data_IF_297518601589
#
_entry.id   IF_297518601589
#
_cell.length_a   1.000
_cell.length_b   1.000
_cell.length_c   1.000
_cell.angle_alpha   90.00
_cell.angle_beta   90.00
_cell.angle_gamma   90.00
#
_symmetry.space_group_name_H-M   'P 1'
#
loop_
_entity.id
_entity.type
_entity.pdbx_description
1 polymer ?
#
# COMPACT_ATOMS: atom_id res chain seq x y z
N UNK A 1 5.13 34.06 2.83
CA UNK A 1 5.88 32.67 3.59
C UNK A 1 5.88 33.00 4.75
N UNK A 2 5.37 31.43 5.46
CA UNK A 2 5.50 30.98 6.97
C UNK A 2 6.92 30.20 7.40
N UNK A 3 7.51 30.78 7.96
CA UNK A 3 8.61 30.25 8.71
C UNK A 3 8.01 28.89 10.07
N UNK A 4 7.02 28.99 10.44
CA UNK A 4 5.80 28.39 10.78
C UNK A 4 6.13 26.72 10.51
N UNK A 5 5.76 25.99 11.31
CA UNK A 5 5.74 24.76 11.25
C UNK A 5 3.99 24.71 11.21
N UNK A 6 3.62 23.40 10.30
CA UNK A 6 1.91 23.29 10.40
C UNK A 6 1.81 22.57 11.35
N UNK A 7 2.59 21.47 11.62
CA UNK A 7 2.42 20.00 12.79
C UNK A 7 2.20 20.74 14.39
N UNK A 8 1.39 20.50 15.02
CA UNK A 8 0.90 21.17 16.44
C UNK A 8 2.11 20.20 17.52
N UNK A 9 2.69 20.99 18.58
CA UNK A 9 3.73 19.94 19.20
C UNK A 9 3.24 18.46 19.73
N UNK A 10 2.05 18.95 19.65
CA UNK A 10 1.47 17.12 19.87
C UNK A 10 1.65 16.30 18.65
N UNK A 11 1.09 16.58 17.84
CA UNK A 11 0.97 15.82 16.22
C UNK A 11 2.55 15.77 16.08
N UNK A 12 3.90 16.43 16.71
CA UNK A 12 5.27 16.06 16.38
C UNK A 12 5.75 15.09 18.40
N UNK A 13 5.09 15.21 19.23
CA UNK A 13 5.32 14.23 20.28
C UNK A 13 4.59 12.97 20.05
N UNK A 14 3.69 12.24 19.09
CA UNK A 14 2.77 11.33 18.62
C UNK A 14 3.52 11.11 17.73
N UNK A 15 4.28 11.32 17.06
CA UNK A 15 4.50 11.24 16.02
C UNK A 15 6.09 10.28 16.43
N UNK A 16 6.74 11.11 17.36
CA UNK A 16 7.61 10.89 17.85
C UNK A 16 7.50 8.95 18.93
N UNK A 17 6.87 9.43 19.74
CA UNK A 17 6.07 8.31 20.46
C UNK A 17 5.66 6.56 19.36
N UNK A 18 4.56 7.13 18.24
CA UNK A 18 4.46 6.18 17.24
C UNK A 18 5.95 5.33 16.56
N UNK A 19 6.98 6.55 16.32
CA UNK A 19 7.93 5.86 15.84
C UNK A 19 8.91 4.70 16.75
N UNK A 20 9.15 5.59 17.99
CA UNK A 20 9.82 4.78 19.06
C UNK A 20 8.87 3.51 19.67
N UNK A 21 7.63 3.18 19.52
CA UNK A 21 6.70 1.51 19.56
C UNK A 21 6.78 1.15 18.49
N UNK A 22 6.74 1.09 17.51
CA UNK A 22 7.52 0.74 15.94
C UNK A 22 8.69 -0.21 16.61
N UNK A 23 9.61 0.79 16.44
CA UNK A 23 11.15 0.20 16.62
C UNK A 23 11.17 -1.02 17.94
N UNK A 24 10.44 -0.79 18.93
CA UNK A 24 10.34 -1.81 19.97
C UNK A 24 9.50 -2.97 19.56
N UNK A 25 8.69 -2.71 18.70
CA UNK A 25 7.68 -3.91 18.70
C UNK A 25 8.45 -4.89 17.49
N UNK A 26 9.11 -4.12 16.64
CA UNK A 26 10.00 -5.55 15.76
C UNK A 26 11.39 -5.59 16.37
N UNK A 27 11.07 -4.59 17.22
CA UNK A 27 12.39 -5.68 18.11
C UNK A 27 12.65 -6.53 18.89
N UNK A 28 11.20 -6.30 19.71
CA UNK A 28 10.57 -7.63 20.44
C UNK A 28 10.39 -8.78 20.07
N UNK A 29 10.17 -8.88 18.35
CA UNK A 29 9.71 -9.71 17.39
C UNK A 29 11.17 -9.86 17.05
N UNK A 30 12.14 -9.38 17.20
CA UNK A 30 13.22 -10.31 16.53
C UNK A 30 13.32 -9.57 14.78
N UNK A 31 12.41 -8.92 14.51
CA UNK A 31 13.22 -8.11 12.95
C UNK A 31 14.32 -7.05 12.80
N UNK A 32 14.53 -7.23 11.74
CA UNK A 32 15.87 -6.22 11.58
C UNK A 32 15.77 -5.21 10.79
N UNK A 33 16.00 -3.92 11.57
CA UNK A 33 15.74 -2.22 10.90
C UNK A 33 16.80 -2.85 9.80
N UNK A 34 16.87 -2.02 8.78
CA UNK A 34 17.54 -2.04 7.87
C UNK A 34 17.11 -0.83 6.84
N UNK A 35 18.51 -0.38 6.44
CA UNK A 35 18.43 1.24 5.82
C UNK A 35 18.60 0.69 4.21
N UNK A 36 17.53 1.08 3.33
CA UNK A 36 17.93 0.91 1.73
C UNK A 36 18.12 2.22 0.82
N UNK A 37 18.99 2.09 -0.05
CA UNK A 37 18.88 3.70 -0.76
C UNK A 37 17.90 4.27 -1.05
N UNK A 38 17.98 5.81 -0.83
CA UNK A 38 16.24 6.47 -1.12
C UNK A 38 16.86 6.85 -2.79
N UNK A 39 17.85 6.87 -3.24
CA UNK A 39 18.22 7.24 -4.25
C UNK A 39 18.36 6.52 -5.33
N UNK A 40 17.37 5.52 -6.38
CA UNK A 40 17.60 4.65 -7.35
C UNK A 40 17.83 4.57 -8.82
N UNK A 41 19.12 3.64 -9.47
CA UNK A 41 18.88 3.70 -11.15
C UNK A 41 17.80 3.48 -11.60
N UNK A 42 16.75 2.75 -10.87
CA UNK A 42 15.27 2.30 -11.60
C UNK A 42 14.12 2.98 -10.87
N UNK A 43 12.74 2.91 -11.75
CA UNK A 43 11.93 3.39 -11.02
C UNK A 43 10.89 2.24 -11.02
N UNK A 44 9.59 2.20 -10.45
CA UNK A 44 9.15 1.16 -10.55
C UNK A 44 7.95 1.79 -11.60
N UNK A 45 7.38 0.48 -12.07
CA UNK A 45 6.59 0.36 -13.74
C UNK A 45 5.61 0.78 -13.39
N UNK A 46 5.00 0.48 -12.15
CA UNK A 46 3.39 0.75 -11.95
C UNK A 46 2.95 1.73 -12.32
N UNK A 47 1.64 1.41 -12.85
CA UNK A 47 1.01 2.63 -13.80
C UNK A 47 0.41 3.51 -13.22
N UNK A 48 -0.21 3.32 -11.86
CA UNK A 48 -0.33 4.80 -10.64
C UNK A 48 0.42 5.74 -10.32
N UNK A 49 1.94 4.86 -9.96
CA UNK A 49 2.79 5.68 -9.42
C UNK A 49 3.68 6.12 -10.51
N UNK A 50 4.19 7.71 -9.55
CA UNK A 50 4.60 8.22 -10.73
C UNK A 50 5.94 8.72 -9.97
N UNK A 51 7.33 8.50 -10.56
CA UNK A 51 8.28 9.06 -9.33
C UNK A 51 8.85 10.51 -9.71
N UNK A 52 9.71 10.78 -8.78
CA UNK A 52 10.23 11.90 -8.83
C UNK A 52 12.08 11.94 -9.41
N UNK A 53 12.35 12.07 -10.26
CA UNK A 53 13.54 12.16 -11.09
C UNK A 53 14.42 13.43 -10.51
N UNK A 54 15.41 13.01 -10.44
CA UNK A 54 16.89 14.18 -10.20
C UNK A 54 17.53 14.52 -11.60
N UNK A 55 18.39 15.70 -11.64
CA UNK A 55 19.17 16.10 -12.23
C UNK A 55 20.32 15.00 -13.04
N UNK A 56 20.64 13.70 -12.21
CA UNK A 56 21.54 13.17 -12.89
C UNK A 56 20.85 11.66 -13.13
N UNK A 57 19.71 11.97 -13.39
CA UNK A 57 18.90 10.66 -13.99
C UNK A 57 18.56 9.98 -12.40
N UNK A 58 18.81 9.89 -11.40
CA UNK A 58 18.55 9.00 -10.48
C UNK A 58 16.95 9.49 -10.10
N UNK A 59 16.08 8.40 -9.87
CA UNK A 59 15.55 8.24 -9.26
C UNK A 59 14.95 8.02 -7.77
N UNK A 60 14.18 8.91 -7.35
CA UNK A 60 13.78 9.32 -5.55
C UNK A 60 12.87 7.98 -5.59
N UNK A 61 13.10 6.89 -4.66
CA UNK A 61 12.32 5.82 -4.50
C UNK A 61 10.85 5.90 -3.77
N UNK A 62 9.66 5.10 -4.75
CA UNK A 62 8.47 5.61 -4.37
C UNK A 62 8.32 4.69 -3.40
N UNK A 63 8.79 3.56 -2.66
CA UNK A 63 8.99 2.37 -1.88
C UNK A 63 10.27 1.43 -1.93
N UNK A 64 11.16 1.19 -0.32
CA UNK A 64 12.17 0.71 -0.67
C UNK A 64 12.16 -1.12 -1.26
N UNK A 65 10.72 -1.49 -1.59
CA UNK A 65 10.42 -2.60 -1.64
C UNK A 65 11.28 -3.63 -2.37
N UNK A 66 11.84 -2.90 -3.77
CA UNK A 66 12.72 -3.64 -4.66
C UNK A 66 14.03 -4.10 -3.96
N UNK A 67 14.83 -3.04 -3.14
CA UNK A 67 16.30 -3.06 -2.36
C UNK A 67 15.65 -3.92 -1.10
N UNK A 68 14.74 -3.81 -0.40
CA UNK A 68 14.49 -4.92 0.56
C UNK A 68 14.21 -6.14 0.17
N UNK A 69 13.65 -6.61 -0.82
CA UNK A 69 13.57 -8.05 -1.57
C UNK A 69 14.80 -8.83 -2.05
N UNK A 70 15.86 -7.31 -2.40
CA UNK A 70 17.01 -8.14 -2.65
C UNK A 70 18.08 -8.66 -1.54
N UNK A 71 17.71 -7.77 -0.53
CA UNK A 71 18.29 -8.09 0.98
C UNK A 71 17.43 -9.75 1.51
N UNK A 72 16.28 -9.52 1.41
CA UNK A 72 15.16 -11.21 1.42
C UNK A 72 15.63 -12.07 0.99
N UNK A 73 16.16 -12.10 -0.61
CA UNK A 73 16.57 -13.26 -1.22
C UNK A 73 17.94 -13.49 -0.95
N UNK A 74 18.63 -12.41 -0.31
CA UNK A 74 20.54 -12.77 -0.15
C UNK A 74 20.57 -13.43 1.58
N UNK A 75 19.73 -12.64 2.03
CA UNK A 75 20.05 -12.76 3.91
C UNK A 75 18.87 -14.33 4.45
N UNK A 76 17.98 -13.69 3.93
CA UNK A 76 16.61 -14.50 3.86
C UNK A 76 16.12 -15.01 5.44
N UNK A 77 16.01 -13.37 6.10
CA UNK A 77 15.43 -13.46 7.47
C UNK A 77 14.42 -12.06 6.91
N UNK A 78 13.61 -11.83 8.53
CA UNK A 78 12.86 -10.56 8.61
C UNK A 78 13.41 -9.51 8.76
N UNK A 79 12.90 -8.46 8.58
CA UNK A 79 13.51 -7.22 7.78
C UNK A 79 12.38 -5.76 7.98
N UNK A 80 12.62 -4.78 8.39
CA UNK A 80 11.26 -3.57 8.47
C UNK A 80 12.56 -2.68 8.18
N UNK A 81 11.93 -1.61 7.86
CA UNK A 81 12.36 -0.06 7.12
C UNK A 81 11.31 0.89 7.44
N UNK A 82 11.59 1.76 8.31
CA UNK A 82 10.79 2.97 8.69
C UNK A 82 11.99 4.21 8.20
N UNK A 83 11.21 4.76 6.93
CA UNK A 83 11.63 5.70 5.71
C UNK A 83 10.44 6.65 5.17
N UNK A 84 11.32 7.48 4.34
CA UNK A 84 11.05 8.88 3.49
C UNK A 84 10.82 8.33 2.36
N UNK A 85 9.46 8.07 1.54
CA UNK A 85 9.14 7.91 -0.22
C UNK A 85 8.39 8.41 -0.54
N UNK A 86 8.68 9.02 -1.76
CA UNK A 86 8.86 9.61 -2.97
C UNK A 86 7.85 9.65 -3.90
N UNK A 87 6.67 10.73 -4.17
CA UNK A 87 5.89 9.74 -5.57
C UNK A 87 5.16 11.44 -5.74
N UNK A 88 5.26 11.65 -7.32
CA UNK A 88 4.93 12.56 -7.80
C UNK A 88 3.12 12.69 -7.73
N UNK A 89 3.22 14.11 -7.96
CA UNK A 89 1.53 14.19 -8.27
C UNK A 89 0.62 13.69 -7.16
N UNK A 90 1.23 12.93 -6.66
CA UNK A 90 -0.24 12.85 -5.33
C UNK A 90 -1.13 14.50 -4.62
N UNK A 91 -2.11 14.93 -5.16
CA UNK A 91 -2.50 16.17 -4.75
C UNK A 91 -4.06 15.92 -3.89
N UNK A 92 -4.16 15.45 -2.70
CA UNK A 92 -5.06 15.43 -1.66
C UNK A 92 -5.03 15.69 -0.81
N UNK A 93 -5.99 16.04 0.33
CA UNK A 93 -5.67 16.40 1.30
C UNK A 93 -4.86 14.93 2.69
N UNK A 94 -4.99 13.54 2.21
CA UNK A 94 -4.37 12.04 2.04
C UNK A 94 -3.11 12.03 1.78
N UNK A 95 -2.09 12.92 0.94
CA UNK A 95 -1.33 12.86 -0.17
C UNK A 95 -0.57 13.87 -0.24
N UNK A 96 0.90 13.31 -0.19
CA UNK A 96 1.96 14.63 0.30
C UNK A 96 3.23 13.85 -0.73
N UNK A 97 3.53 14.65 -1.58
CA UNK A 97 4.56 14.37 -2.72
C UNK A 97 5.85 13.14 -2.07
N UNK A 98 6.42 13.84 -0.28
CA UNK A 98 7.13 12.84 0.56
C UNK A 98 6.35 12.34 1.63
N UNK A 99 6.31 11.51 1.67
CA UNK A 99 5.94 10.59 3.30
C UNK A 99 6.61 9.60 4.17
N UNK A 100 6.09 9.43 5.03
CA UNK A 100 6.69 8.39 6.30
C UNK A 100 6.11 6.85 5.40
N UNK A 101 6.54 6.04 5.39
CA UNK A 101 6.46 4.19 5.08
C UNK A 101 7.05 3.44 5.97
N UNK A 102 6.07 2.72 6.45
CA UNK A 102 7.08 1.79 7.70
C UNK A 102 6.13 0.20 6.61
N UNK A 103 7.72 -0.44 6.46
CA UNK A 103 7.49 -1.27 5.37
C UNK A 103 8.50 -2.80 5.62
N UNK A 104 7.89 -3.69 5.55
CA UNK A 104 8.46 -4.87 6.28
C UNK A 104 7.89 -5.96 5.36
N UNK A 105 8.81 -7.18 5.92
CA UNK A 105 8.95 -8.35 5.12
C UNK A 105 8.95 -9.51 6.40
N UNK A 106 8.13 -10.97 6.09
CA UNK A 106 8.01 -11.74 7.10
C UNK A 106 8.30 -13.35 6.12
N UNK A 107 9.37 -13.87 6.57
CA UNK A 107 10.09 -14.78 5.61
C UNK A 107 8.94 -16.02 6.08
N UNK A 108 9.06 -17.53 5.51
CA UNK A 108 8.14 -18.18 5.54
C UNK A 108 6.50 -18.09 5.95
N UNK A 109 6.28 -16.87 5.93
CA UNK A 109 4.85 -16.33 6.74
C UNK A 109 3.84 -16.13 5.23
N UNK A 110 2.25 -16.50 5.79
CA UNK A 110 1.64 -15.90 5.07
C UNK A 110 1.09 -14.95 4.76
N UNK A 111 0.55 -14.20 3.76
CA UNK A 111 0.01 -12.64 3.79
C UNK A 111 -1.07 -12.57 4.90
N UNK A 112 -2.08 -13.90 5.49
CA UNK A 112 -3.23 -14.02 6.64
C UNK A 112 -2.23 -14.15 7.70
N UNK A 113 -1.16 -14.51 7.70
CA UNK A 113 -0.14 -14.31 9.46
C UNK A 113 0.23 -13.14 9.64
N UNK A 114 0.40 -12.28 7.91
CA UNK A 114 0.65 -10.55 8.08
C UNK A 114 -0.23 -9.76 8.59
N UNK A 115 -1.13 -10.33 8.06
CA UNK A 115 -2.63 -9.44 8.88
C UNK A 115 -2.53 -9.43 9.59
N UNK A 116 -2.21 -10.46 10.79
CA UNK A 116 -2.44 -10.54 12.12
C UNK A 116 -1.25 -9.78 12.87
N UNK A 117 -0.54 -9.88 12.61
CA UNK A 117 1.02 -8.66 12.69
C UNK A 117 0.49 -7.11 12.55
N UNK A 118 -0.18 -6.80 11.37
CA UNK A 118 -0.76 -5.89 11.06
C UNK A 118 -1.42 -5.01 12.22
N UNK A 119 -2.24 -6.08 12.20
CA UNK A 119 -3.91 -5.83 13.43
C UNK A 119 -3.22 -5.52 14.69
N UNK A 120 -2.01 -6.51 15.28
CA UNK A 120 -1.54 -6.36 16.59
C UNK A 120 -0.55 -4.91 16.73
N UNK A 121 0.25 -4.51 15.69
CA UNK A 121 0.47 -3.61 15.83
C UNK A 121 0.16 -2.41 15.79
N UNK A 122 -1.38 -2.07 14.79
CA UNK A 122 -2.16 -1.30 15.00
C UNK A 122 -2.10 -0.89 16.27
N UNK A 123 -3.09 -2.08 17.13
CA UNK A 123 -3.99 -2.02 18.25
C UNK A 123 -2.68 -1.51 19.24
N UNK A 124 -1.56 -1.88 19.15
CA UNK A 124 -0.23 -1.49 20.04
C UNK A 124 0.11 0.22 20.30
N UNK A 125 0.09 0.71 18.85
CA UNK A 125 0.72 2.03 18.15
C UNK A 125 -1.00 2.75 18.82
N UNK A 126 -2.02 2.46 18.44
CA UNK A 126 -3.12 3.92 18.83
C UNK A 126 -3.42 2.93 20.69
N UNK A 127 -3.26 2.19 20.76
CA UNK A 127 -3.26 2.11 22.44
C UNK A 127 -4.82 2.29 23.14
N UNK A 128 -4.89 2.86 23.99
CA UNK A 128 -6.28 2.49 24.55
C UNK A 128 -7.29 3.92 24.87
N UNK A 129 -6.35 4.90 23.98
CA UNK A 129 -6.88 6.32 23.49
C UNK A 129 -8.20 5.94 21.76
N UNK A 130 -7.53 5.13 21.16
CA UNK A 130 -8.27 4.53 19.91
C UNK A 130 -8.71 3.04 19.87
N UNK A 131 -8.59 2.48 21.32
CA UNK A 131 -9.15 0.90 20.94
C UNK A 131 -10.20 0.78 20.30
N UNK A 132 -9.46 -0.35 18.98
CA UNK A 132 -10.41 -0.44 17.91
C UNK A 132 -11.13 -1.33 18.64
N UNK A 133 -12.57 -1.42 18.16
CA UNK A 133 -13.53 -2.11 18.27
C UNK A 133 -13.22 -3.84 18.42
N UNK A 134 -13.16 -4.45 17.04
CA UNK A 134 -12.88 -5.35 16.89
C UNK A 134 -11.83 -5.32 15.38
N UNK A 135 -11.60 -6.52 14.76
CA UNK A 135 -10.84 -6.72 13.45
C UNK A 135 -11.85 -7.27 12.68
N UNK A 136 -12.19 -6.99 11.14
CA UNK A 136 -12.48 -7.88 10.43
C UNK A 136 -11.86 -7.86 9.87
N UNK A 137 -12.09 -9.31 8.74
CA UNK A 137 -11.29 -9.68 7.48
C UNK A 137 -12.24 -10.47 6.52
N UNK A 138 -12.81 -9.63 5.22
CA UNK A 138 -13.91 -9.72 4.55
C UNK A 138 -13.11 -9.77 3.26
N UNK A 139 -13.12 -10.74 2.12
CA UNK A 139 -12.31 -10.74 0.62
C UNK A 139 -13.25 -10.09 0.05
N UNK A 140 -12.66 -9.62 -0.95
CA UNK A 140 -13.02 -8.24 -1.88
C UNK A 140 -14.50 -8.53 -2.73
N UNK A 141 -14.16 -9.99 -3.27
CA UNK A 141 -15.84 -10.15 -3.53
C UNK A 141 -17.11 -9.86 -2.45
N UNK A 142 -16.44 -10.53 -0.93
CA UNK A 142 -17.94 -10.60 -0.25
C UNK A 142 -18.09 -8.82 0.16
N UNK A 143 -17.08 -8.28 -0.14
CA UNK A 143 -17.24 -6.56 0.48
C UNK A 143 -17.92 -5.58 -0.79
N UNK A 144 -17.55 -6.29 -1.84
CA UNK A 144 -18.45 -5.74 -3.33
C UNK A 144 -20.11 -6.16 -2.77
N UNK A 145 -20.14 -7.58 -2.73
CA UNK A 145 -21.37 -8.25 -2.70
C UNK A 145 -22.54 -7.35 -1.26
N UNK A 146 -22.10 -6.98 -0.54
CA UNK A 146 -22.44 -6.72 1.05
C UNK A 146 -22.78 -5.30 0.48
N UNK A 147 -21.88 -4.36 0.38
CA UNK A 147 -21.78 -2.95 0.52
C UNK A 147 -22.20 -2.05 -0.88
N UNK A 148 -22.30 -2.77 -1.89
CA UNK A 148 -22.28 -2.64 -3.46
C UNK A 148 -23.33 -3.65 -4.46
N UNK A 149 -23.76 -4.69 -3.81
CA UNK A 149 -24.93 -5.38 -4.79
C UNK A 149 -24.02 -6.21 -5.94
N UNK A 150 -22.95 -5.82 -5.96
CA UNK A 150 -22.06 -6.99 -7.09
C UNK A 150 -21.10 -8.17 -6.74
N UNK A 151 -21.53 -9.14 -7.22
CA UNK A 151 -20.84 -10.27 -7.95
C UNK A 151 -19.67 -9.85 -8.51
N UNK A 152 -18.60 -9.73 -7.96
CA UNK A 152 -17.41 -9.55 -9.21
C UNK A 152 -17.14 -10.45 -10.41
N UNK A 153 -17.43 -11.90 -10.12
CA UNK A 153 -17.50 -13.01 -11.10
C UNK A 153 -18.34 -13.16 -11.88
N UNK A 154 -19.17 -12.59 -11.49
CA UNK A 154 -20.69 -12.46 -12.41
C UNK A 154 -21.05 -11.45 -13.02
N UNK A 155 -21.07 -10.40 -12.55
CA UNK A 155 -21.23 -9.32 -13.09
C UNK A 155 -20.59 -8.89 -14.24
N UNK A 156 -21.28 -7.51 -14.99
CA UNK A 156 -20.76 -7.36 -16.57
C UNK A 156 -20.61 -6.09 -15.98
N UNK A 157 -20.02 -4.90 -17.19
CA UNK A 157 -19.59 -3.61 -16.94
C UNK A 157 -20.74 -2.71 -16.82
N UNK A 158 -22.21 -3.19 -17.11
CA UNK A 158 -23.35 -2.31 -16.81
C UNK A 158 -23.56 -2.33 -15.80
N UNK A 159 -23.58 -3.23 -14.60
CA UNK A 159 -23.91 -3.64 -13.30
C UNK A 159 -23.08 -2.62 -12.41
N UNK A 160 -22.18 -2.28 -12.84
CA UNK A 160 -20.97 -1.80 -12.08
C UNK A 160 -21.07 0.04 -12.96
N UNK A 161 -21.67 0.04 -13.78
CA UNK A 161 -22.31 1.50 -14.22
C UNK A 161 -23.51 2.23 -13.58
N UNK A 162 -24.36 1.20 -13.31
CA UNK A 162 -25.65 1.48 -12.71
C UNK A 162 -25.54 1.82 -11.20
N UNK A 163 -24.15 0.92 -10.20
CA UNK A 163 -23.68 1.10 -9.18
C UNK A 163 -23.16 2.45 -9.12
N UNK A 164 -22.17 3.05 -9.66
CA UNK A 164 -21.79 4.39 -10.10
C UNK A 164 -23.28 5.20 -10.16
N UNK A 165 -23.79 4.95 -10.86
CA UNK A 165 -25.12 6.09 -11.53
C UNK A 165 -25.91 6.42 -10.05
N UNK A 166 -26.63 4.88 -9.28
CA UNK A 166 -26.92 5.16 -8.63
C UNK A 166 -26.44 6.27 -7.08
N UNK A 167 -24.53 6.30 -7.25
CA UNK A 167 -24.53 6.83 -6.17
C UNK A 167 -23.28 7.94 -6.52
N UNK A 168 -24.65 8.59 -7.83
CA UNK A 168 -23.87 9.85 -8.17
C UNK A 168 -22.33 10.21 -9.00
N UNK A 169 -21.36 8.93 -9.03
CA UNK A 169 -20.38 8.58 -9.26
C UNK A 169 -19.90 9.92 -10.20
N UNK A 170 -19.39 10.45 -10.92
CA UNK A 170 -18.70 11.18 -11.86
C UNK A 170 -17.98 10.14 -12.94
N UNK A 171 -18.41 9.85 -13.94
CA UNK A 171 -17.36 8.75 -14.59
C UNK A 171 -17.18 9.47 -15.90
N UNK A 172 -15.54 9.83 -15.54
CA UNK A 172 -15.03 10.59 -16.85
C UNK A 172 -14.78 9.18 -17.81
N UNK A 173 -14.79 9.50 -19.32
CA UNK A 173 -14.08 8.24 -19.79
C UNK A 173 -14.96 6.66 -19.82
N UNK A 174 -14.72 6.01 -20.78
CA UNK A 174 -15.06 4.52 -20.99
C UNK A 174 -14.03 3.73 -20.07
N UNK A 175 -14.00 3.90 -18.59
CA UNK A 175 -13.44 3.17 -17.33
C UNK A 175 -13.05 1.46 -18.40
N UNK A 176 -12.20 1.07 -17.11
CA UNK A 176 -12.16 -0.97 -17.22
C UNK A 176 -12.84 -0.81 -16.33
N UNK A 177 -13.29 -2.66 -16.13
CA UNK A 177 -13.89 -3.21 -14.92
C UNK A 177 -13.11 -2.82 -13.94
N UNK A 178 -11.65 -2.88 -13.99
CA UNK A 178 -10.96 -2.68 -12.38
C UNK A 178 -10.81 -1.36 -12.01
N UNK A 179 -11.38 -0.23 -12.99
CA UNK A 179 -11.39 1.23 -12.49
C UNK A 179 -12.69 1.65 -12.01
N UNK A 180 -13.64 0.81 -12.62
CA UNK A 180 -15.16 1.50 -11.61
C UNK A 180 -14.35 0.27 -10.90
N UNK A 181 -14.32 -0.82 -10.06
CA UNK A 181 -14.36 -1.68 -9.21
C UNK A 181 -13.36 -0.45 -8.01
N UNK A 182 -12.00 0.16 -8.26
CA UNK A 182 -11.56 0.99 -7.62
C UNK A 182 -12.30 2.41 -7.05
N UNK A 183 -12.80 3.09 -7.79
CA UNK A 183 -13.98 3.87 -7.74
C UNK A 183 -15.42 3.32 -6.39
N UNK A 184 -15.96 2.02 -7.18
CA UNK A 184 -16.62 1.75 -5.53
C UNK A 184 -16.08 1.51 -4.69
N UNK A 185 -14.94 1.00 -4.31
CA UNK A 185 -14.14 0.73 -3.14
C UNK A 185 -13.95 1.78 -2.52
N UNK A 186 -13.54 2.79 -3.73
CA UNK A 186 -13.10 4.20 -2.53
C UNK A 186 -13.72 5.02 -2.36
N UNK A 187 -15.19 5.55 -3.06
CA UNK A 187 -15.79 6.25 -2.76
C UNK A 187 -17.64 5.67 -2.07
N UNK A 188 -17.79 4.57 -2.43
CA UNK A 188 -18.74 3.75 -1.77
C UNK A 188 -18.26 3.29 -0.62
N UNK A 189 -17.57 2.51 -0.84
CA UNK A 189 -17.13 0.64 0.10
C UNK A 189 -16.62 1.57 1.38
N UNK A 190 -15.76 1.91 1.15
CA UNK A 190 -14.79 2.90 2.25
C UNK A 190 -15.20 3.73 3.33
N UNK A 191 -16.29 4.48 2.45
CA UNK A 191 -16.98 5.52 3.50
C UNK A 191 -18.24 4.80 4.08
N UNK A 192 -18.64 3.74 4.13
CA UNK A 192 -19.49 2.51 4.71
C UNK A 192 -18.37 1.97 5.68
N UNK A 193 -17.76 1.85 5.59
CA UNK A 193 -16.75 0.83 6.94
C UNK A 193 -16.66 1.72 8.20
N UNK A 194 -17.20 0.79 9.64
CA UNK A 194 -16.41 1.59 11.16
C UNK A 194 -15.83 2.19 11.00
N UNK A 195 -15.46 3.42 11.33
CA UNK A 195 -14.23 4.03 11.02
C UNK A 195 -13.28 3.49 12.73
N UNK A 196 -13.97 3.04 13.85
CA UNK A 196 -13.17 2.23 14.82
C UNK A 196 -12.97 1.31 14.81
N UNK A 197 -13.28 0.41 13.21
CA UNK A 197 -12.59 -1.30 13.45
C UNK A 197 -11.76 -1.45 12.25
N UNK A 198 -10.69 -2.11 12.79
CA UNK A 198 -9.84 -2.39 11.83
C UNK A 198 -9.99 -3.55 11.07
N UNK A 199 -10.44 -3.13 8.98
CA UNK A 199 -11.22 -3.96 8.25
C UNK A 199 -10.21 -4.21 7.53
N UNK A 200 -10.00 -5.60 7.38
CA UNK A 200 -8.72 -6.17 6.11
C UNK A 200 -9.92 -6.06 4.56
N UNK A 201 -9.49 -5.85 3.99
CA UNK A 201 -10.00 -6.32 2.54
C UNK A 201 -8.89 -6.93 1.67
N UNK A 202 -9.31 -8.48 1.66
CA UNK A 202 -8.03 -9.29 0.97
C UNK A 202 -8.89 -10.49 -0.05
N UNK A 203 -7.34 -11.17 -1.22
CA UNK A 203 -8.08 -11.63 -2.37
C UNK A 203 -8.35 -11.15 -3.46
N UNK A 204 -7.73 -9.81 -3.93
CA UNK A 204 -7.95 -8.67 -4.85
C UNK A 204 -8.20 -9.53 -6.31
N UNK A 205 -9.13 -8.81 -7.29
CA UNK A 205 -8.43 -9.03 -8.56
C UNK A 205 -7.56 -9.26 -8.92
N UNK A 206 -7.29 -10.10 -10.07
CA UNK A 206 -5.82 -10.83 -10.85
C UNK A 206 -5.09 -9.25 -11.28
N UNK A 207 -5.98 -8.62 -12.23
CA UNK A 207 -5.75 -7.35 -12.70
C UNK A 207 -5.21 -6.07 -11.27
N UNK A 208 -5.60 -6.56 -10.13
CA UNK A 208 -4.93 -5.66 -9.09
C UNK A 208 -4.11 -6.27 -8.27
N UNK A 209 -3.20 -7.17 -8.95
CA UNK A 209 -2.60 -8.34 -8.14
C UNK A 209 -1.17 -7.26 -7.46
N UNK A 210 -0.83 -6.28 -8.45
CA UNK A 210 0.63 -5.53 -8.36
C UNK A 210 1.71 -6.82 -8.63
N UNK A 211 2.50 -6.83 -7.17
CA UNK A 211 3.56 -7.88 -7.09
C UNK A 211 3.34 -9.85 -6.29
N UNK A 212 1.78 -9.48 -6.53
CA UNK A 212 1.54 -10.30 -5.29
C UNK A 212 1.31 -12.08 -5.82
N UNK A 213 1.55 -12.73 -5.14
CA UNK A 213 0.89 -13.93 -6.26
C UNK A 213 -0.28 -14.54 -6.09
N UNK A 214 -0.68 -15.46 -7.34
CA UNK A 214 -1.86 -15.53 -6.94
C UNK A 214 -2.12 -17.14 -6.28
N UNK A 215 -3.05 -17.21 -5.85
CA UNK A 215 -3.90 -18.21 -5.52
C UNK A 215 -4.71 -18.88 -6.60
N UNK A 216 -4.94 -20.57 -5.91
CA UNK A 216 -5.80 -21.59 -6.85
C UNK A 216 -6.98 -21.18 -7.57
N UNK A 217 -7.94 -19.67 -6.85
CA UNK A 217 -8.63 -19.31 -7.25
C UNK A 217 -8.88 -18.20 -8.29
N UNK A 218 -7.82 -18.11 -9.01
CA UNK A 218 -7.33 -17.00 -9.21
C UNK A 218 -7.35 -15.54 -8.66
N UNK A 219 -7.20 -15.58 -7.97
CA UNK A 219 -7.20 -14.16 -6.83
C UNK A 219 -5.88 -13.80 -6.74
N UNK A 220 -5.66 -12.68 -6.06
CA UNK A 220 -4.14 -12.16 -5.52
C UNK A 220 -4.15 -12.42 -4.15
N UNK A 221 -3.26 -13.08 -3.78
CA UNK A 221 -3.01 -12.89 -2.29
C UNK A 221 -2.57 -11.63 -1.71
N UNK A 222 -3.18 -10.57 -1.85
CA UNK A 222 -2.68 -9.48 -1.33
C UNK A 222 -4.29 -8.74 -0.34
N UNK A 223 -4.55 -8.06 0.66
CA UNK A 223 -4.81 -7.27 1.04
C UNK A 223 -4.64 -5.78 1.56
N UNK A 224 -5.40 -4.83 1.93
CA UNK A 224 -5.28 -3.64 1.99
C UNK A 224 -6.17 -3.36 3.49
N UNK A 225 -5.59 -2.48 4.31
CA UNK A 225 -6.15 -2.26 5.55
C UNK A 225 -6.67 -1.19 5.49
N UNK A 226 -8.01 -0.97 6.52
CA UNK A 226 -8.85 0.67 6.29
C UNK A 226 -8.98 0.47 8.21
N UNK A 227 -8.93 1.88 8.59
CA UNK A 227 -9.26 2.30 9.62
C UNK A 227 -9.02 3.91 9.80
N UNK A 228 -10.14 4.22 10.60
CA UNK A 228 -10.12 6.16 10.51
C UNK A 228 -10.79 6.21 9.46
N UNK A 229 -11.75 5.36 8.48
CA UNK A 229 -12.04 5.77 7.12
C UNK A 229 -11.17 5.83 5.89
N UNK A 230 -9.64 5.43 6.30
CA UNK A 230 -8.52 5.58 4.98
C UNK A 230 -8.07 4.39 4.94
N UNK A 231 -7.24 4.22 4.16
CA UNK A 231 -6.52 3.23 3.61
C UNK A 231 -5.04 3.36 4.59
N UNK A 232 -4.97 2.52 5.51
CA UNK A 232 -3.46 2.47 6.00
C UNK A 232 -2.21 1.77 5.81
N UNK A 233 -2.66 0.34 4.95
CA UNK A 233 -1.78 -0.46 5.02
C UNK A 233 -1.98 -1.20 3.35
N UNK A 234 -0.95 -1.64 2.50
CA UNK A 234 -1.24 -2.42 1.47
C UNK A 234 0.02 -3.52 1.67
N UNK A 235 -0.51 -4.75 1.43
CA UNK A 235 0.35 -5.80 1.29
C UNK A 235 0.06 -7.29 1.13
N UNK A 236 1.02 -7.83 0.68
CA UNK A 236 0.89 -9.45 -0.15
C UNK A 236 1.54 -10.52 0.10
N UNK A 237 1.30 -11.84 -0.16
CA UNK A 237 2.27 -13.13 -0.63
C UNK A 237 2.90 -12.59 -1.60
N UNK A 238 4.50 -12.27 -1.59
CA UNK A 238 5.33 -12.08 -2.21
C UNK A 238 5.36 -13.09 -3.81
N UNK A 239 5.26 -12.32 -4.84
CA UNK A 239 5.65 -13.33 -6.07
C UNK A 239 7.16 -13.43 -6.27
N UNK A 240 7.00 -14.91 -6.10
CA UNK A 240 8.74 -15.42 -6.15
C UNK A 240 9.04 -15.76 -7.84
N UNK A 241 8.24 -16.01 -8.82
CA UNK A 241 8.26 -16.31 -10.23
C UNK A 241 9.17 -14.89 -10.31
N UNK A 242 10.84 -14.99 -11.25
CA UNK A 242 10.79 -13.92 -11.97
C UNK A 242 10.25 -14.02 -13.52
N UNK A 243 9.96 -15.05 -14.06
CA UNK A 243 9.56 -15.06 -15.44
C UNK A 243 7.90 -14.25 -15.40
N UNK A 244 7.07 -14.29 -14.69
CA UNK A 244 6.03 -13.85 -14.19
C UNK A 244 6.13 -12.50 -13.83
N UNK A 245 7.01 -11.90 -12.57
CA UNK A 245 7.70 -10.64 -12.50
C UNK A 245 8.03 -9.97 -14.25
N UNK A 246 8.71 -10.72 -14.70
CA UNK A 246 9.52 -9.66 -15.74
C UNK A 246 8.18 -9.83 -16.79
N UNK A 247 6.99 -10.29 -16.86
CA UNK A 247 5.75 -10.13 -17.71
C UNK A 247 5.16 -9.15 -17.19
N UNK A 248 5.10 -9.39 -16.07
CA UNK A 248 4.17 -8.46 -15.42
C UNK A 248 4.76 -6.91 -15.50
N UNK A 249 6.06 -6.40 -15.10
CA UNK A 249 6.54 -5.43 -15.87
C UNK A 249 6.29 -5.07 -17.36
N UNK A 250 6.67 -5.80 -18.41
CA UNK A 250 6.40 -5.55 -19.54
C UNK A 250 4.97 -4.87 -19.81
N UNK A 251 4.30 -5.53 -19.11
CA UNK A 251 2.76 -5.42 -19.13
C UNK A 251 2.04 -3.68 -18.57
N UNK A 252 2.83 -3.61 -17.57
CA UNK A 252 2.65 -2.39 -17.03
C UNK A 252 3.57 -1.42 -18.12
N UNK A 253 4.31 -1.89 -18.39
CA UNK A 253 5.46 -0.74 -19.58
C UNK A 253 4.39 -0.36 -20.91
N UNK A 254 3.54 -1.42 -21.05
CA UNK A 254 2.79 -1.48 -22.09
C UNK A 254 1.60 -0.55 -22.07
N UNK A 255 0.71 -0.69 -20.48
CA UNK A 255 -0.21 0.07 -20.41
C UNK A 255 0.02 1.43 -20.03
N UNK A 256 1.47 1.85 -19.60
CA UNK A 256 1.78 3.01 -19.38
C UNK A 256 2.01 3.82 -20.82
N UNK A 257 2.33 3.63 -21.89
CA UNK A 257 2.45 3.83 -23.49
C UNK A 257 1.01 3.92 -23.67
N UNK A 258 0.16 3.12 -23.80
CA UNK A 258 -1.26 3.16 -23.76
C UNK A 258 -2.13 4.32 -23.73
N UNK A 259 -1.80 4.93 -22.49
CA UNK A 259 -2.47 6.06 -21.33
C UNK A 259 -1.45 7.39 -21.78
N UNK A 260 -0.40 7.21 -22.84
CA UNK A 260 0.55 8.50 -22.85
C UNK A 260 1.95 8.47 -22.30
N UNK A 261 1.82 7.97 -20.92
CA UNK A 261 3.11 7.87 -20.59
C UNK A 261 4.68 6.91 -20.88
N UNK A 262 5.62 7.66 -19.88
CA UNK A 262 6.72 6.45 -20.50
C UNK A 262 6.93 5.38 -19.96
N UNK A 263 7.57 4.66 -20.82
CA UNK A 263 7.76 3.23 -20.53
C UNK A 263 9.13 3.44 -19.52
N UNK A 264 9.29 2.72 -18.31
CA UNK A 264 10.21 2.65 -17.39
C UNK A 264 11.73 1.70 -17.77
N UNK A 265 12.37 1.89 -17.51
CA UNK A 265 13.29 0.91 -17.74
C UNK A 265 13.61 -0.45 -16.74
N UNK A 266 12.90 -1.82 -16.66
CA UNK A 266 13.23 -2.39 -15.64
C UNK A 266 14.31 -2.94 -15.00
N UNK A 267 14.40 -2.97 -13.46
CA UNK A 267 15.47 -3.50 -12.62
C UNK A 267 15.58 -4.93 -12.99
N UNK A 268 17.09 -4.49 -14.07
CA UNK A 268 17.62 -6.28 -13.75
C UNK A 268 17.73 -6.76 -12.67
N UNK A 269 18.40 -5.69 -11.62
CA UNK A 269 18.82 -6.22 -10.10
C UNK A 269 17.75 -6.85 -9.64
N UNK A 270 17.11 -6.51 -9.90
CA UNK A 270 15.60 -7.04 -8.65
C UNK A 270 15.31 -8.36 -9.25
N UNK A 271 15.17 -8.33 -10.91
CA UNK A 271 15.09 -9.75 -11.31
C UNK A 271 15.93 -11.07 -10.71
N UNK A 272 17.15 -9.98 -11.11
CA UNK A 272 18.05 -11.54 -10.87
C UNK A 272 18.21 -12.31 -8.87
N UNK A 273 17.95 -10.90 -8.36
CA UNK A 273 17.78 -11.17 -6.82
C UNK A 273 16.16 -12.49 -7.01
N UNK A 274 15.32 -12.39 -7.56
CA UNK A 274 14.08 -13.27 -7.85
C UNK A 274 14.34 -14.72 -8.11
N UNK A 275 15.28 -14.82 -9.49
CA UNK A 275 16.06 -16.14 -9.82
C UNK A 275 17.03 -16.61 -9.00
N UNK A 276 17.92 -15.72 -8.17
CA UNK A 276 18.56 -16.36 -7.14
C UNK A 276 18.12 -17.03 -6.14
N UNK A 277 16.47 -16.73 -5.70
CA UNK A 277 15.68 -17.62 -5.34
C UNK A 277 15.44 -16.55 -4.32
N UNK A 278 13.96 -15.58 -3.87
CA UNK A 278 13.25 -15.35 -2.78
C UNK A 278 12.56 -16.28 -2.17
N UNK A 279 12.93 -16.08 -0.55
CA UNK A 279 12.10 -17.41 0.06
C UNK A 279 10.83 -16.78 -0.06
N UNK A 280 9.55 -17.37 0.07
CA UNK A 280 8.31 -17.55 0.08
C UNK A 280 8.13 -16.57 1.51
N UNK A 281 7.54 -15.35 1.17
CA UNK A 281 7.38 -14.81 2.15
C UNK A 281 6.05 -13.11 1.97
N UNK A 282 5.76 -13.33 3.07
CA UNK A 282 5.05 -11.73 3.19
C UNK A 282 5.14 -10.26 3.26
N UNK A 283 5.24 -9.07 2.75
CA UNK A 283 5.31 -8.28 2.82
C UNK A 283 4.33 -7.03 3.12
N UNK A 284 4.51 -6.01 3.41
CA UNK A 284 3.47 -5.08 3.79
C UNK A 284 3.81 -3.40 3.40
N UNK A 285 3.48 -2.77 3.03
CA UNK A 285 3.70 -1.09 2.88
C UNK A 285 2.45 -0.62 3.93
N UNK A 286 2.91 0.35 5.14
CA UNK A 286 2.14 0.56 5.98
C UNK A 286 2.33 2.27 5.91
N UNK A 287 1.11 3.04 5.71
CA UNK A 287 1.38 4.59 6.21
C UNK A 287 1.47 5.28 7.45
N UNK A 288 2.54 6.26 7.72
CA UNK A 288 2.31 6.29 9.74
C UNK A 288 1.52 7.71 9.01
N UNK A 289 1.85 8.32 8.26
CA UNK A 289 1.59 9.71 8.63
C UNK A 289 -0.42 9.57 8.24
N UNK A 290 -0.53 8.73 7.83
CA UNK A 290 -2.30 8.62 7.81
C UNK A 290 -2.62 8.07 9.11
N UNK A 291 -1.83 7.22 9.92
CA UNK A 291 -1.90 6.74 11.33
C UNK A 291 -2.05 8.14 11.90
N UNK A 292 -1.24 8.52 12.11
CA UNK A 292 -1.11 9.58 13.03
C UNK A 292 -2.26 10.77 12.19
N UNK A 293 -2.77 10.86 11.14
CA UNK A 293 -4.16 11.78 11.18
C UNK A 293 -5.34 11.12 11.56
N UNK A 294 -5.35 9.57 11.74
CA UNK A 294 -6.40 9.11 12.60
C UNK A 294 -6.22 9.19 14.30
N UNK A 295 -5.03 9.33 14.16
CA UNK A 295 -4.93 9.25 15.77
C UNK A 295 -4.85 10.51 16.60
N UNK A 296 -5.24 11.24 15.78
CA UNK A 296 -5.28 13.15 16.08
C UNK A 296 -6.35 13.89 15.25
N UNK A 297 -7.65 13.05 14.45
CA UNK A 297 -8.92 13.03 13.80
C UNK A 297 -8.20 14.28 12.99
N UNK A 298 -7.72 14.34 12.36
CA UNK A 298 -7.49 15.46 11.50
C UNK A 298 -7.43 15.10 10.30
N UNK A 299 -8.07 15.83 9.15
CA UNK A 299 -8.75 15.67 8.21
C UNK A 299 -7.58 15.78 7.04
N UNK A 300 -6.49 16.59 7.08
CA UNK A 300 -5.42 16.99 6.05
C UNK A 300 -3.55 16.41 6.87
N UNK A 301 -2.95 15.45 5.73
CA UNK A 301 -2.39 15.18 6.27
C UNK A 301 -1.14 16.18 6.37
N UNK A 302 -1.27 17.84 6.14
CA UNK A 302 -0.25 18.74 6.34
C UNK A 302 -0.25 18.80 8.19
N UNK A 303 -1.60 18.60 8.85
CA UNK A 303 -1.22 18.72 10.37
C UNK A 303 -0.07 17.99 10.49
N UNK A 304 0.12 16.94 10.02
CA UNK A 304 0.90 15.38 10.86
C UNK A 304 2.31 15.92 10.64
N UNK A 305 2.37 16.75 9.11
CA UNK A 305 4.47 17.09 9.09
C UNK A 305 4.31 18.25 9.14
N UNK A 306 5.80 17.85 10.00
CA UNK A 306 6.52 19.48 10.76
C UNK A 306 6.50 20.42 9.30
N UNK A 307 7.04 20.57 8.06
CA UNK A 307 6.29 21.16 6.57
C UNK A 307 6.02 20.18 5.60
N UNK A 308 4.99 20.78 5.24
CA UNK A 308 4.67 20.30 3.74
C UNK A 308 4.80 20.89 2.34
#
# INVERSE_FOLDING_TARGET
>A
MSWEPQATLDALSTRAEVNAKIRAFFQSHNVIEVETPILNQYAVTDLHIDSIATDNYKILHTSPEYAMKRLLAFHKCDIYQLCKVFRANEKSSYHNDEFTMLEWYRVAWSYKDLMKEVAELVTTLVGNNLEPLDVTYISYQQIFKKYAGIDIQTSNQADYLQVCGDHSLKLNSALTTHQYQNLILDQIIVPKLEKRRITFVYDFPVEQAALAKLNDQGCAERFELYFGGVELANGFQELTDAQEQLSRFEEDNRQRLLVGKKAIEIDIEFLLALKSGLPESAGVAFGIDRLLMVMLDVGDIKSVLSFP
#
